data_IF_391682417909
#
_entry.id   IF_391682417909
#
_cell.length_a   1.000
_cell.length_b   1.000
_cell.length_c   1.000
_cell.angle_alpha   90.00
_cell.angle_beta   90.00
_cell.angle_gamma   90.00
#
_symmetry.space_group_name_H-M   'P 1'
#
loop_
_entity.id
_entity.type
_entity.pdbx_description
1 polymer ?
#
# COMPACT_ATOMS: atom_id res chain seq x y z
N UNK A 1 5.23 -9.44 -5.56
CA UNK A 1 4.43 -8.81 -6.80
C UNK A 1 3.28 -9.40 -7.47
N UNK A 2 3.81 -10.44 -8.07
CA UNK A 2 2.56 -10.92 -9.00
C UNK A 2 0.96 -11.15 -8.26
N UNK A 3 0.98 -11.47 -7.37
CA UNK A 3 -0.33 -11.59 -6.27
C UNK A 3 -0.73 -10.01 -6.30
N UNK A 4 -0.44 -9.19 -5.65
CA UNK A 4 -0.75 -7.71 -5.69
C UNK A 4 -1.28 -7.08 -6.78
N UNK A 5 -0.66 -7.55 -8.07
CA UNK A 5 -0.37 -7.07 -9.78
C UNK A 5 -1.94 -7.29 -10.09
N UNK A 6 -2.26 -8.59 -9.47
CA UNK A 6 -3.76 -9.58 -9.98
C UNK A 6 -4.71 -8.93 -9.06
N UNK A 7 -4.29 -8.58 -7.97
CA UNK A 7 -5.72 -8.47 -7.26
C UNK A 7 -5.54 -6.45 -7.60
N UNK A 8 -4.70 -5.61 -7.94
CA UNK A 8 -5.42 -4.73 -8.42
C UNK A 8 -5.96 -4.86 -9.85
N UNK A 9 -4.96 -5.61 -10.45
CA UNK A 9 -6.16 -5.86 -11.74
C UNK A 9 -7.35 -6.01 -11.74
N UNK A 10 -7.85 -6.89 -10.78
CA UNK A 10 -9.07 -7.47 -10.70
C UNK A 10 -10.03 -6.42 -9.69
N UNK A 11 -9.59 -5.97 -9.34
CA UNK A 11 -10.22 -4.71 -8.37
C UNK A 11 -10.21 -3.31 -9.56
N UNK A 12 -9.73 -2.56 -10.42
CA UNK A 12 -9.78 -2.20 -11.33
C UNK A 12 -10.79 -2.51 -12.64
N UNK A 13 -10.92 -3.88 -12.32
CA UNK A 13 -11.90 -4.50 -13.50
C UNK A 13 -13.11 -4.44 -13.20
N UNK A 14 -13.03 -4.97 -12.12
CA UNK A 14 -14.79 -4.49 -10.64
C UNK A 14 -15.05 -3.60 -10.50
N UNK A 15 -13.84 -2.52 -10.67
CA UNK A 15 -14.53 -1.51 -10.21
C UNK A 15 -15.17 -0.66 -11.60
N UNK A 16 -14.61 -0.50 -12.44
CA UNK A 16 -15.37 -0.40 -14.12
C UNK A 16 -16.46 -0.73 -14.65
N UNK A 17 -16.54 -2.16 -14.18
CA UNK A 17 -17.91 -3.04 -14.56
C UNK A 17 -18.75 -2.44 -13.85
N UNK A 18 -18.59 -2.36 -12.30
CA UNK A 18 -19.82 -2.19 -11.93
C UNK A 18 -20.32 -0.16 -11.99
N UNK A 19 -19.34 0.61 -11.73
CA UNK A 19 -19.64 1.96 -12.14
C UNK A 19 -20.28 2.31 -13.06
N UNK A 20 -20.10 1.12 -14.33
CA UNK A 20 -20.98 1.50 -15.41
C UNK A 20 -22.74 0.93 -15.09
N UNK A 21 -22.53 -0.11 -14.12
CA UNK A 21 -24.04 -0.62 -14.24
C UNK A 21 -24.88 0.44 -12.96
N UNK A 22 -24.29 0.75 -11.76
CA UNK A 22 -24.79 0.92 -10.86
C UNK A 22 -23.40 2.30 -9.93
N UNK A 23 -23.55 3.37 -10.69
CA UNK A 23 -22.33 4.33 -10.73
C UNK A 23 -23.15 4.91 -8.69
N UNK A 24 -24.02 5.31 -8.43
CA UNK A 24 -24.02 5.99 -7.21
C UNK A 24 -24.52 5.21 -5.97
N UNK A 25 -24.27 4.00 -6.42
CA UNK A 25 -24.17 2.93 -5.32
C UNK A 25 -23.67 3.05 -4.27
N UNK A 26 -23.45 2.94 -2.26
CA UNK A 26 -22.48 2.27 -1.74
C UNK A 26 -21.57 1.32 -1.90
N UNK A 27 -22.10 0.47 -2.71
CA UNK A 27 -21.27 -0.44 -3.17
C UNK A 27 -19.96 -0.34 -4.44
N UNK A 28 -20.59 0.84 -4.90
CA UNK A 28 -19.52 1.24 -6.72
C UNK A 28 -18.74 2.26 -5.42
N UNK A 29 -18.97 3.05 -4.37
CA UNK A 29 -18.21 3.40 -3.34
C UNK A 29 -17.46 2.71 -2.63
N UNK A 30 -17.75 1.65 -2.19
CA UNK A 30 -16.52 0.76 -1.70
C UNK A 30 -15.83 -0.18 -2.70
N UNK A 31 -16.00 -0.30 -3.31
CA UNK A 31 -15.31 -0.74 -4.54
C UNK A 31 -14.22 0.23 -5.40
N UNK A 32 -14.58 1.73 -5.10
CA UNK A 32 -13.59 2.79 -5.56
C UNK A 32 -12.75 2.78 -4.38
N UNK A 33 -13.06 2.72 -3.08
CA UNK A 33 -11.42 2.54 -2.11
C UNK A 33 -11.06 1.43 -2.00
N UNK A 34 -11.35 0.63 -2.22
CA UNK A 34 -10.87 -1.20 -2.73
C UNK A 34 -9.75 -1.52 -3.56
N UNK A 35 -9.83 -0.48 -4.95
CA UNK A 35 -8.89 -0.18 -5.87
C UNK A 35 -8.54 0.59 -5.66
N UNK A 36 -8.21 1.69 -5.00
CA UNK A 36 -7.29 2.74 -4.30
C UNK A 36 -6.38 2.77 -3.35
N UNK A 37 -7.08 1.98 -2.70
CA UNK A 37 -6.23 0.81 -1.46
C UNK A 37 -5.23 -0.28 -2.46
N UNK A 38 -6.50 -1.20 -3.29
CA UNK A 38 -5.18 -2.08 -3.90
C UNK A 38 -3.63 -1.63 -4.58
N UNK A 39 -3.90 -0.44 -5.37
CA UNK A 39 -3.28 0.71 -5.95
C UNK A 39 -1.92 0.98 -4.79
N UNK A 40 -2.10 1.68 -3.93
CA UNK A 40 -1.66 1.74 -2.63
C UNK A 40 -0.52 0.88 -2.47
N UNK A 41 -0.77 -0.70 -2.10
CA UNK A 41 -0.62 -1.61 -1.67
C UNK A 41 0.56 -2.17 -2.61
N UNK A 42 0.63 -1.68 -3.71
CA UNK A 42 1.34 -2.14 -4.98
C UNK A 42 2.47 -1.69 -4.75
N UNK A 43 1.95 0.22 -4.42
CA UNK A 43 3.00 1.36 -4.42
C UNK A 43 4.28 0.61 -3.32
N UNK A 44 3.53 0.68 -2.30
CA UNK A 44 4.34 0.14 -0.73
C UNK A 44 5.20 -1.40 -0.79
N UNK A 45 4.66 -2.42 -1.78
CA UNK A 45 5.06 -3.13 -1.66
C UNK A 45 6.60 -3.20 -2.89
N UNK A 46 5.86 -2.32 -4.03
CA UNK A 46 7.59 -1.66 -4.96
C UNK A 46 8.90 -1.15 -3.93
N UNK A 47 7.81 0.33 -3.01
CA UNK A 47 9.27 0.68 -2.48
C UNK A 47 9.58 0.14 -1.27
N UNK A 48 8.84 -0.95 -0.92
CA UNK A 48 9.82 -2.22 0.06
C UNK A 48 11.06 -2.87 -1.01
N UNK A 49 10.31 -3.33 -1.88
CA UNK A 49 11.01 -3.90 -2.85
C UNK A 49 12.45 -3.40 -3.29
N UNK A 50 12.30 -1.87 -3.48
CA UNK A 50 13.59 -1.42 -3.96
C UNK A 50 14.63 -0.84 -3.07
N UNK A 51 13.76 -1.26 -1.63
CA UNK A 51 15.02 -0.63 -0.24
C UNK A 51 15.72 -1.71 -0.29
N UNK A 52 14.86 -3.14 -0.27
CA UNK A 52 15.65 -4.09 0.07
C UNK A 52 16.92 -4.21 -0.59
N UNK A 53 16.70 -4.08 -2.05
CA UNK A 53 17.65 -3.94 -3.46
C UNK A 53 19.06 -2.68 -2.80
N UNK A 54 19.02 -1.90 -1.77
CA UNK A 54 19.79 -0.85 -2.25
C UNK A 54 20.66 -0.98 -0.33
N UNK A 55 21.05 -2.07 -0.93
CA UNK A 55 22.57 -2.95 0.07
C UNK A 55 23.65 -1.84 0.46
N UNK A 56 24.03 -0.93 -0.64
CA UNK A 56 24.95 -0.25 -1.14
C UNK A 56 25.32 0.99 -0.15
N UNK A 57 26.32 1.50 0.63
CA UNK A 57 26.43 2.45 1.74
C UNK A 57 25.66 3.94 1.05
N UNK A 58 26.22 4.04 -0.30
CA UNK A 58 26.02 4.96 -1.34
C UNK A 58 24.66 5.34 -1.74
N UNK A 59 23.62 4.14 -1.35
CA UNK A 59 22.30 3.74 -1.83
C UNK A 59 21.50 4.17 -0.11
N UNK A 60 21.89 4.26 1.23
CA UNK A 60 21.74 4.38 1.95
C UNK A 60 20.23 5.24 2.14
N UNK A 61 20.45 6.42 1.61
CA UNK A 61 19.64 7.57 2.18
C UNK A 61 18.30 7.46 0.89
N UNK A 62 18.47 6.69 -0.15
CA UNK A 62 17.42 5.96 -1.41
C UNK A 62 16.44 5.03 -0.65
N UNK A 63 17.36 3.77 0.42
CA UNK A 63 16.63 2.77 1.28
C UNK A 63 15.91 3.57 2.42
N UNK A 64 15.70 4.37 2.52
CA UNK A 64 15.49 5.29 3.72
C UNK A 64 14.22 5.81 3.97
N UNK A 65 15.00 6.46 2.12
CA UNK A 65 13.42 7.34 1.61
C UNK A 65 12.11 6.59 1.13
N UNK A 66 13.08 5.11 0.82
CA UNK A 66 11.97 4.62 -0.24
C UNK A 66 10.92 3.72 1.34
N UNK A 67 11.65 3.26 2.35
CA UNK A 67 11.35 3.03 3.48
C UNK A 67 9.96 3.72 4.42
N UNK A 68 10.22 5.10 4.24
CA UNK A 68 9.68 6.30 5.05
C UNK A 68 8.50 6.33 3.63
N UNK A 69 8.93 6.24 2.68
CA UNK A 69 7.43 6.47 1.93
C UNK A 69 6.60 5.51 1.34
N UNK A 70 6.99 4.36 1.92
CA UNK A 70 5.97 3.33 1.98
C UNK A 70 5.05 3.06 3.20
N UNK A 71 5.96 3.87 4.24
CA UNK A 71 4.80 3.97 5.50
C UNK A 71 3.77 5.03 5.19
N UNK A 72 4.40 5.99 4.95
CA UNK A 72 3.29 7.24 4.84
C UNK A 72 2.11 6.72 3.99
N UNK A 73 2.43 6.10 2.99
CA UNK A 73 1.52 5.38 2.09
C UNK A 73 0.73 4.62 2.82
N UNK A 74 1.45 3.43 3.80
CA UNK A 74 0.57 2.35 4.51
C UNK A 74 -0.51 2.99 5.91
N UNK A 75 0.38 4.12 6.48
CA UNK A 75 -0.81 5.05 7.36
C UNK A 75 -1.68 6.04 6.69
N UNK A 76 -1.84 6.13 5.81
CA UNK A 76 -3.00 7.02 4.73
C UNK A 76 -3.93 6.19 4.12
N UNK A 77 -3.53 4.90 4.18
CA UNK A 77 -4.60 4.12 3.85
C UNK A 77 -5.32 3.47 5.00
N UNK A 78 -4.56 3.63 5.88
CA UNK A 78 -4.89 3.06 7.72
C UNK A 78 -6.13 4.33 7.74
N UNK A 79 -5.71 5.39 7.43
CA UNK A 79 -6.67 6.37 8.24
C UNK A 79 -7.99 6.18 7.51
N UNK A 80 -7.92 5.72 5.77
CA UNK A 80 -8.66 5.44 4.59
C UNK A 80 -9.67 4.30 5.27
N UNK A 81 -9.31 3.61 6.51
CA UNK A 81 -10.05 2.51 6.78
C UNK A 81 -9.67 1.37 5.84
N UNK A 82 -8.50 1.05 5.12
CA UNK A 82 -7.81 -0.21 4.34
C UNK A 82 -7.90 -1.46 5.39
N UNK A 83 -7.50 -1.24 6.45
CA UNK A 83 -7.97 -2.28 7.40
C UNK A 83 -9.43 -3.17 7.58
N UNK A 84 -10.07 -2.63 7.37
CA UNK A 84 -11.20 -3.11 6.92
C UNK A 84 -11.77 -3.49 5.94
N UNK A 85 -11.16 -3.41 4.99
CA UNK A 85 -10.98 -4.13 3.49
C UNK A 85 -9.91 -4.86 2.96
N UNK A 86 -8.99 -4.93 3.40
CA UNK A 86 -7.69 -6.02 3.18
C UNK A 86 -7.91 -7.03 4.22
N UNK A 87 -6.76 -7.69 3.93
CA UNK A 87 -6.75 -9.06 4.67
C UNK A 87 -5.38 -8.56 5.83
N UNK A 88 -5.84 -8.97 7.17
CA UNK A 88 -4.73 -8.34 8.04
C UNK A 88 -3.37 -8.82 8.16
N UNK A 89 -3.04 -10.15 7.29
CA UNK A 89 -2.05 -10.78 7.24
C UNK A 89 -1.38 -10.54 6.21
N UNK A 90 -1.81 -9.95 5.12
CA UNK A 90 -1.16 -8.98 3.99
C UNK A 90 -0.36 -8.13 4.60
N UNK A 91 -1.37 -6.85 5.74
CA UNK A 91 -1.18 -5.53 5.94
C UNK A 91 -0.10 -5.57 6.71
N UNK A 92 0.19 -6.71 7.87
CA UNK A 92 0.73 -7.15 8.72
C UNK A 92 2.58 -7.80 8.28
N UNK A 93 2.07 -8.02 7.05
CA UNK A 93 3.77 -8.87 6.65
C UNK A 93 4.24 -7.73 5.59
N UNK A 94 3.64 -6.51 4.74
CA UNK A 94 3.87 -5.48 4.26
C UNK A 94 4.99 -4.30 5.56
N UNK A 95 3.59 -4.22 6.70
CA UNK A 95 4.29 -3.25 8.13
C UNK A 95 6.03 -4.35 8.44
N UNK A 96 5.83 -5.47 8.92
CA UNK A 96 7.04 -6.11 9.22
C UNK A 96 8.04 -6.19 8.08
N UNK A 97 7.81 -6.18 6.84
CA UNK A 97 8.71 -6.07 5.98
C UNK A 97 9.65 -4.54 6.25
N UNK A 98 8.94 -3.70 6.53
CA UNK A 98 9.46 -2.13 6.04
C UNK A 98 10.18 -2.15 7.98
N UNK A 99 9.58 -2.83 8.84
CA UNK A 99 9.87 -2.66 10.14
C UNK A 99 11.87 -3.05 10.10
N UNK A 100 11.92 -4.35 9.16
CA UNK A 100 13.21 -4.97 9.09
C UNK A 100 13.55 -4.07 8.43
N UNK A 101 13.48 -3.55 7.84
CA UNK A 101 14.51 -2.49 6.29
C UNK A 101 14.79 -1.29 7.42
N UNK A 102 13.65 -0.32 7.65
CA UNK A 102 14.37 0.11 8.47
C UNK A 102 13.39 0.63 9.33
N UNK A 103 13.12 0.10 10.89
CA UNK A 103 11.95 0.64 12.13
C UNK A 103 12.14 2.06 12.19
N UNK A 104 12.94 2.81 11.72
CA UNK A 104 13.12 4.35 12.46
C UNK A 104 12.02 5.15 11.54
N UNK A 105 12.44 5.27 9.94
CA UNK A 105 12.11 5.67 8.77
C UNK A 105 10.65 4.98 8.54
N UNK A 106 10.27 3.87 9.38
CA UNK A 106 8.93 3.02 9.00
C UNK A 106 8.35 3.74 10.25
N UNK A 107 8.57 3.97 11.29
CA UNK A 107 7.80 4.47 12.07
C UNK A 107 7.49 6.56 11.67
N UNK A 108 8.46 6.67 11.34
CA UNK A 108 8.15 8.70 11.10
C UNK A 108 7.65 8.61 10.22
N UNK A 109 7.19 8.25 9.18
CA UNK A 109 6.64 7.74 7.70
C UNK A 109 4.68 7.66 8.22
N UNK A 110 5.08 6.39 9.16
CA UNK A 110 3.63 6.37 9.96
C UNK A 110 2.92 7.61 10.54
N UNK A 111 3.99 8.17 11.02
CA UNK A 111 3.40 9.52 12.09
C UNK A 111 2.41 10.46 11.69
N UNK A 112 4.11 11.01 10.35
CA UNK A 112 3.43 11.75 9.91
C UNK A 112 2.28 11.90 8.88
N UNK A 113 1.73 10.89 8.67
CA UNK A 113 0.35 10.64 8.14
C UNK A 113 -0.73 10.60 8.51
N UNK A 114 -0.40 10.69 10.21
CA UNK A 114 -1.57 10.96 11.35
C UNK A 114 -1.95 12.28 11.40
#
# INVERSE_FOLDING_TARGET
MFLLNTLHSVAVFTERAVRRIAPETRFSGWLCCFRSDAEALCLIADELERAATYTRPEHKMLAEFSVYHAAYFFADRQYHGMMKRWPRALLMSLANSGLRLDATQWQEGCNQAR
#
